data_IF_004564806251
#
_entry.id   IF_004564806251
#
_cell.length_a   1.000
_cell.length_b   1.000
_cell.length_c   1.000
_cell.angle_alpha   90.00
_cell.angle_beta   90.00
_cell.angle_gamma   90.00
#
_symmetry.space_group_name_H-M   'P 1'
#
loop_
_entity.id
_entity.type
_entity.pdbx_description
1 polymer ?
#
# COMPACT_ATOMS: atom_id res chain seq x y z
N UNK A 1 8.47 -15.19 -5.94
CA UNK A 1 8.82 -15.10 -5.03
C UNK A 1 7.72 -13.99 -4.09
N UNK A 2 7.17 -14.21 -2.73
CA UNK A 2 6.13 -13.74 -2.06
C UNK A 2 6.93 -12.09 -1.96
N UNK A 3 6.20 -10.97 -2.12
CA UNK A 3 7.07 -9.61 -2.11
C UNK A 3 6.65 -9.02 -0.72
N UNK A 4 6.99 -8.83 0.17
CA UNK A 4 6.32 -8.02 1.88
C UNK A 4 6.86 -6.46 1.84
N UNK A 5 5.68 -5.84 1.75
CA UNK A 5 5.57 -4.72 2.30
C UNK A 5 5.52 -4.05 3.71
N UNK A 6 5.79 -3.09 4.27
CA UNK A 6 5.26 -2.38 5.50
C UNK A 6 4.45 -1.07 5.46
N UNK A 7 3.48 -1.22 5.93
CA UNK A 7 2.46 -0.20 5.67
C UNK A 7 2.40 0.47 7.19
N UNK A 8 3.33 1.98 6.95
CA UNK A 8 3.08 2.60 8.37
C UNK A 8 1.87 4.06 8.40
N UNK A 9 0.92 3.94 9.52
CA UNK A 9 0.25 5.01 9.58
C UNK A 9 0.85 5.40 11.39
N UNK A 10 0.33 6.83 11.23
CA UNK A 10 0.75 7.23 12.83
C UNK A 10 1.97 6.44 13.58
N UNK A 11 1.07 5.97 14.50
CA UNK A 11 1.83 5.01 15.33
C UNK A 11 1.95 3.46 14.92
N UNK A 12 1.26 2.86 14.32
CA UNK A 12 0.90 1.61 14.09
C UNK A 12 1.60 1.12 12.64
N UNK A 13 1.60 0.11 12.37
CA UNK A 13 2.69 -1.13 11.61
C UNK A 13 2.15 -1.82 11.19
N UNK A 14 2.14 -2.45 10.02
CA UNK A 14 1.25 -3.73 9.62
C UNK A 14 2.38 -4.23 8.32
N UNK A 15 2.40 -5.47 8.34
CA UNK A 15 3.24 -5.86 6.93
C UNK A 15 2.17 -6.68 6.12
N UNK A 16 1.90 -6.35 4.63
CA UNK A 16 1.34 -7.26 3.89
C UNK A 16 2.65 -7.77 3.20
N UNK A 17 1.63 -8.81 1.85
CA UNK A 17 2.39 -9.43 1.04
C UNK A 17 1.16 -8.96 0.02
N UNK A 18 2.51 -8.81 -1.00
CA UNK A 18 1.98 -8.75 -2.47
C UNK A 18 1.81 -9.83 -3.07
N UNK A 19 0.76 -9.81 -3.72
CA UNK A 19 0.42 -10.98 -4.61
C UNK A 19 1.42 -10.76 -6.29
N UNK A 20 1.11 -12.36 -7.30
CA UNK A 20 1.56 -11.98 -8.23
C UNK A 20 0.81 -11.53 -9.78
N UNK A 21 0.62 -10.18 -9.31
CA UNK A 21 -0.14 -10.26 -10.29
C UNK A 21 0.40 -8.25 -10.97
N UNK A 22 0.14 -8.01 -11.90
CA UNK A 22 0.64 -6.63 -12.63
C UNK A 22 0.40 -5.10 -11.85
N UNK A 23 -0.76 -5.53 -10.89
CA UNK A 23 -0.98 -4.19 -10.45
C UNK A 23 -0.29 -3.82 -9.21
N UNK A 24 -0.13 -5.62 -8.57
CA UNK A 24 1.04 -5.24 -7.42
C UNK A 24 2.33 -5.10 -7.85
N UNK A 25 2.80 -5.54 -8.94
CA UNK A 25 4.01 -4.93 -9.56
C UNK A 25 4.36 -3.72 -9.45
N UNK A 26 3.46 -2.57 -10.39
CA UNK A 26 3.46 -1.41 -10.37
C UNK A 26 3.65 -0.94 -8.77
N UNK A 27 2.88 -0.90 -7.98
CA UNK A 27 3.01 -1.01 -6.62
C UNK A 27 4.33 -1.17 -6.38
N UNK A 28 4.97 -2.03 -6.27
CA UNK A 28 6.13 -2.69 -5.75
C UNK A 28 7.41 -1.49 -6.59
N UNK A 29 7.07 -1.18 -7.41
CA UNK A 29 7.89 -0.25 -8.00
C UNK A 29 7.88 0.82 -7.79
N UNK A 30 7.18 1.85 -7.56
CA UNK A 30 6.57 2.78 -7.05
C UNK A 30 7.12 3.17 -5.39
N UNK A 31 7.59 2.47 -4.43
CA UNK A 31 7.81 2.56 -3.65
C UNK A 31 8.98 3.06 -3.03
N UNK A 32 9.18 3.89 -2.27
CA UNK A 32 7.83 4.04 -1.16
C UNK A 32 6.76 5.20 -1.73
N UNK A 33 5.33 4.86 -1.02
CA UNK A 33 4.78 5.73 -1.55
C UNK A 33 3.83 6.19 0.11
N UNK A 34 3.91 7.68 -0.12
CA UNK A 34 3.00 8.63 0.92
C UNK A 34 1.84 9.27 0.50
N UNK A 35 1.06 9.53 1.55
CA UNK A 35 -0.45 9.73 1.43
C UNK A 35 -1.09 9.98 2.21
N UNK A 36 -2.41 11.00 2.60
CA UNK A 36 -2.72 11.49 3.47
C UNK A 36 -4.19 10.03 3.53
N UNK A 37 -4.20 9.55 4.74
CA UNK A 37 -5.18 8.72 4.59
C UNK A 37 -6.98 9.35 5.52
N UNK A 38 -7.65 8.08 4.52
CA UNK A 38 -9.16 8.67 5.37
C UNK A 38 -9.75 7.57 5.53
N UNK A 39 -10.75 7.87 6.62
CA UNK A 39 -11.45 6.67 7.06
C UNK A 39 -12.83 6.60 6.48
N UNK A 40 -13.28 5.19 6.42
CA UNK A 40 -14.33 4.63 6.26
C UNK A 40 -15.33 3.34 6.94
N UNK A 41 -15.97 3.75 8.21
CA UNK A 41 -16.12 2.84 8.79
C UNK A 41 -14.78 1.88 9.17
N UNK A 42 -14.27 0.70 8.92
CA UNK A 42 -12.86 -0.15 9.92
C UNK A 42 -12.23 0.32 8.94
N UNK A 43 -12.46 0.84 7.72
CA UNK A 43 -11.37 0.86 6.42
C UNK A 43 -10.59 1.87 6.42
N UNK A 44 -9.24 2.17 6.21
CA UNK A 44 -7.87 3.22 5.90
C UNK A 44 -8.35 2.55 3.87
N UNK A 45 -8.47 3.91 4.12
CA UNK A 45 -8.15 4.41 2.21
C UNK A 45 -6.80 5.79 1.98
N UNK A 46 -6.52 5.79 0.91
CA UNK A 46 -5.72 7.13 0.44
C UNK A 46 -5.17 6.96 -0.71
N UNK A 47 -5.11 8.07 -1.60
CA UNK A 47 -4.94 8.40 -2.77
C UNK A 47 -3.52 7.85 -3.30
N UNK A 48 -2.85 7.11 -4.21
CA UNK A 48 -1.42 7.06 -4.83
C UNK A 48 -0.96 7.26 -6.42
N UNK A 49 -0.70 8.13 -6.24
CA UNK A 49 0.30 8.78 -8.18
C UNK A 49 0.16 7.18 -8.85
N UNK A 50 -0.59 6.55 -8.82
CA UNK A 50 -0.46 5.58 -9.63
C UNK A 50 -1.94 5.32 -10.59
N UNK A 51 -1.68 5.06 -11.68
CA UNK A 51 -2.45 5.02 -12.93
C UNK A 51 -2.34 4.10 -13.49
N UNK A 52 -3.55 2.71 -13.99
CA UNK A 52 -3.15 1.46 -14.60
C UNK A 52 -4.45 1.23 -15.77
#
# INVERSE_FOLDING_TARGET
MVRKIRIEAGSIEAIAELNDTKTAQVIWEALPIKGHVNLWGEEIYFSIPLHL
#
